data_IF_144184826768
#
_entry.id   IF_144184826768
#
_cell.length_a   1.000
_cell.length_b   1.000
_cell.length_c   1.000
_cell.angle_alpha   90.00
_cell.angle_beta   90.00
_cell.angle_gamma   90.00
#
_symmetry.space_group_name_H-M   'P 1'
#
loop_
_entity.id
_entity.type
_entity.pdbx_description
1 polymer ?
#
# COMPACT_ATOMS: atom_id res chain seq x y z
N UNK A 1 -20.73 17.72 -8.51
CA UNK A 1 -19.52 18.27 -9.22
C UNK A 1 -19.89 19.32 -9.49
N UNK A 2 -18.68 20.44 -9.12
CA UNK A 2 -18.46 21.86 -9.34
C UNK A 2 -18.41 22.16 -10.87
N UNK A 3 -18.57 23.03 -10.90
CA UNK A 3 -18.47 23.74 -12.76
C UNK A 3 -17.30 23.92 -13.12
N UNK A 4 -16.12 24.29 -12.22
CA UNK A 4 -15.18 24.39 -12.54
C UNK A 4 -14.39 23.20 -12.42
N UNK A 5 -14.86 22.01 -11.89
CA UNK A 5 -14.77 20.94 -12.59
C UNK A 5 -14.77 20.16 -13.77
N UNK A 6 -15.96 20.52 -14.57
CA UNK A 6 -16.42 19.87 -15.44
C UNK A 6 -16.03 20.75 -16.51
N UNK A 7 -15.43 22.01 -16.56
CA UNK A 7 -14.30 22.81 -17.22
C UNK A 7 -13.18 22.04 -17.44
N UNK A 8 -12.52 21.77 -16.08
CA UNK A 8 -11.45 21.15 -16.37
C UNK A 8 -11.51 19.70 -16.90
N UNK A 9 -12.18 18.55 -17.00
CA UNK A 9 -12.77 17.50 -17.78
C UNK A 9 -13.18 17.35 -19.00
N UNK A 10 -14.01 18.22 -19.35
CA UNK A 10 -14.54 18.73 -20.67
C UNK A 10 -12.78 19.35 -22.07
N UNK A 11 -12.12 20.39 -21.21
CA UNK A 11 -10.92 20.75 -22.01
C UNK A 11 -9.70 19.53 -21.81
N UNK A 12 -9.88 18.45 -21.02
CA UNK A 12 -8.68 17.38 -20.68
C UNK A 12 -8.98 16.33 -21.92
N UNK A 13 -10.49 16.66 -22.32
CA UNK A 13 -10.99 15.87 -22.96
C UNK A 13 -10.70 15.85 -24.62
N UNK A 14 -10.56 16.89 -24.77
CA UNK A 14 -10.41 17.77 -26.22
C UNK A 14 -8.70 17.99 -26.53
N UNK A 15 -8.33 17.83 -24.89
CA UNK A 15 -6.49 18.16 -24.91
C UNK A 15 -6.25 16.09 -25.50
N UNK A 16 -6.61 15.44 -24.84
CA UNK A 16 -6.39 14.06 -25.16
C UNK A 16 -6.83 13.92 -26.57
N UNK A 17 -7.61 13.95 -27.22
CA UNK A 17 -7.91 13.80 -28.57
C UNK A 17 -6.96 14.62 -29.72
N UNK A 18 -6.45 16.01 -29.18
CA UNK A 18 -5.85 16.64 -30.16
C UNK A 18 -3.94 16.14 -29.99
N UNK A 19 -3.91 15.77 -28.62
CA UNK A 19 -2.13 15.03 -28.30
C UNK A 19 -2.26 14.30 -28.69
N UNK A 20 -3.11 12.51 -28.93
CA UNK A 20 -2.74 11.43 -29.26
C UNK A 20 -3.55 10.90 -30.49
N UNK A 21 -3.94 11.66 -31.15
CA UNK A 21 -4.55 11.50 -32.61
C UNK A 21 -4.05 10.51 -33.46
N UNK A 22 -2.32 10.85 -33.26
CA UNK A 22 -2.06 10.12 -34.65
C UNK A 22 -1.38 8.49 -33.75
N UNK A 23 -1.39 8.68 -32.59
CA UNK A 23 -0.46 7.89 -31.75
C UNK A 23 -1.12 6.65 -31.37
N UNK A 24 -2.94 6.80 -30.60
CA UNK A 24 -3.89 6.25 -30.58
C UNK A 24 -5.03 6.31 -31.23
N UNK A 25 -5.24 4.98 -32.08
CA UNK A 25 -6.56 4.53 -32.69
C UNK A 25 -7.63 5.29 -32.43
N UNK A 26 -8.02 6.76 -31.77
CA UNK A 26 -9.12 7.24 -31.13
C UNK A 26 -10.55 7.57 -32.13
N UNK A 27 -11.23 7.67 -31.18
CA UNK A 27 -12.33 8.08 -32.36
C UNK A 27 -12.61 9.13 -33.13
N UNK A 28 -12.56 8.93 -34.23
CA UNK A 28 -12.23 10.27 -35.04
C UNK A 28 -13.12 11.52 -34.70
N UNK A 29 -12.62 12.34 -34.08
CA UNK A 29 -12.88 13.77 -33.87
C UNK A 29 -12.84 15.26 -35.31
N UNK A 30 -14.38 14.97 -34.99
CA UNK A 30 -14.54 16.07 -36.14
C UNK A 30 -14.51 18.10 -36.26
N UNK A 31 -15.20 18.12 -34.73
CA UNK A 31 -15.00 19.48 -34.09
C UNK A 31 -14.49 19.47 -32.39
N UNK A 32 -14.60 20.53 -31.77
CA UNK A 32 -14.28 20.78 -30.65
C UNK A 32 -14.58 22.24 -30.38
N UNK A 33 -15.22 22.71 -29.18
CA UNK A 33 -15.14 23.87 -28.34
C UNK A 33 -14.63 23.97 -27.12
N UNK A 34 -13.99 24.43 -26.25
CA UNK A 34 -13.73 24.27 -25.03
C UNK A 34 -14.88 25.02 -24.32
N UNK A 35 -14.79 24.32 -23.01
CA UNK A 35 -15.63 24.88 -22.18
C UNK A 35 -15.07 26.36 -21.39
N UNK A 36 -15.41 27.39 -21.18
CA UNK A 36 -15.06 28.58 -20.64
C UNK A 36 -16.34 29.04 -19.42
N UNK A 37 -16.00 28.60 -18.36
CA UNK A 37 -16.67 28.85 -16.99
C UNK A 37 -17.52 30.19 -16.99
N UNK A 38 -19.06 30.13 -17.27
CA UNK A 38 -19.79 31.09 -17.03
C UNK A 38 -19.74 31.75 -18.98
N UNK A 39 -18.90 31.77 -19.63
CA UNK A 39 -18.86 32.25 -20.59
C UNK A 39 -19.06 31.84 -22.46
N UNK A 40 -18.87 30.33 -22.45
CA UNK A 40 -18.95 29.11 -22.95
C UNK A 40 -19.35 28.31 -22.65
N UNK A 41 -20.19 27.44 -23.52
CA UNK A 41 -20.61 25.71 -23.44
C UNK A 41 -19.59 25.11 -24.40
N UNK A 42 -18.66 24.27 -23.57
CA UNK A 42 -18.03 22.89 -23.81
C UNK A 42 -19.20 22.21 -25.27
N UNK A 43 -18.06 21.48 -26.31
CA UNK A 43 -18.86 20.78 -27.10
C UNK A 43 -17.79 20.35 -27.86
N UNK A 44 -18.00 18.78 -27.91
CA UNK A 44 -16.89 17.39 -28.76
C UNK A 44 -17.64 17.26 -30.04
N UNK A 45 -17.44 17.15 -30.75
CA UNK A 45 -18.09 16.29 -31.88
C UNK A 45 -17.25 14.89 -32.81
N UNK A 46 -17.70 13.77 -32.73
CA UNK A 46 -17.13 12.60 -32.59
C UNK A 46 -17.57 11.67 -33.68
N UNK A 47 -16.81 11.17 -34.10
CA UNK A 47 -17.34 10.05 -35.06
C UNK A 47 -18.41 9.14 -34.31
N UNK A 48 -19.57 9.14 -34.77
CA UNK A 48 -20.74 7.62 -34.69
C UNK A 48 -19.77 6.71 -34.85
N UNK A 49 -20.32 5.57 -33.46
CA UNK A 49 -19.63 4.76 -34.19
C UNK A 49 -21.13 3.88 -34.35
N UNK A 50 -21.32 2.96 -35.12
CA UNK A 50 -22.21 2.28 -35.75
C UNK A 50 -22.35 0.81 -35.10
N UNK A 51 -23.48 0.02 -35.46
CA UNK A 51 -23.59 -0.81 -35.15
C UNK A 51 -22.85 -2.16 -35.47
N UNK A 52 -21.50 -1.96 -35.84
CA UNK A 52 -20.15 -2.65 -35.84
C UNK A 52 -19.88 -3.02 -34.89
N UNK A 53 -19.81 -2.16 -33.74
CA UNK A 53 -18.99 -1.59 -32.72
C UNK A 53 -20.61 -2.13 -31.32
N UNK A 54 -19.64 -3.43 -30.54
CA UNK A 54 -19.86 -3.72 -28.92
C UNK A 54 -19.77 -3.05 -28.20
N UNK A 55 -20.66 -3.41 -27.28
CA UNK A 55 -20.32 -2.91 -26.02
C UNK A 55 -20.27 -4.23 -24.98
N UNK A 56 -19.76 -4.10 -24.16
CA UNK A 56 -19.80 -5.72 -23.18
C UNK A 56 -21.27 -4.69 -22.00
N UNK A 57 -21.92 -5.92 -21.54
CA UNK A 57 -22.71 -5.14 -20.47
C UNK A 57 -21.55 -4.61 -19.40
N UNK A 58 -22.53 -3.90 -18.26
CA UNK A 58 -22.05 -3.36 -17.21
C UNK A 58 -21.36 -4.15 -16.46
N UNK A 59 -22.01 -5.21 -16.05
CA UNK A 59 -22.07 -6.53 -15.57
C UNK A 59 -21.83 -7.36 -15.92
N UNK A 60 -21.00 -7.27 -17.12
CA UNK A 60 -20.01 -8.35 -17.79
C UNK A 60 -18.19 -8.09 -17.34
N UNK A 61 -17.51 -8.75 -18.07
CA UNK A 61 -15.98 -8.76 -18.16
C UNK A 61 -15.80 -8.98 -19.67
N UNK A 62 -14.38 -8.49 -19.70
CA UNK A 62 -14.17 -8.27 -21.20
C UNK A 62 -13.27 -10.26 -20.81
N UNK A 63 -13.16 -10.73 -22.20
CA UNK A 63 -12.98 -12.18 -22.71
C UNK A 63 -11.27 -12.05 -22.52
N UNK A 64 -10.49 -13.20 -22.66
CA UNK A 64 -8.95 -12.94 -22.49
C UNK A 64 -8.32 -12.01 -23.93
N UNK A 65 -9.07 -11.98 -25.08
CA UNK A 65 -8.76 -11.97 -26.37
C UNK A 65 -8.84 -10.35 -26.18
N UNK A 66 -9.93 -9.85 -25.48
CA UNK A 66 -10.40 -8.46 -25.34
C UNK A 66 -9.61 -7.90 -24.10
N UNK A 67 -8.91 -8.44 -23.68
CA UNK A 67 -8.13 -8.20 -22.33
C UNK A 67 -7.01 -7.48 -23.11
N UNK A 68 -6.44 -8.36 -23.71
CA UNK A 68 -4.62 -8.59 -24.48
C UNK A 68 -5.20 -7.03 -25.07
N UNK A 69 -6.27 -7.04 -25.83
CA UNK A 69 -5.88 -6.16 -27.02
C UNK A 69 -5.83 -4.53 -26.42
N UNK A 70 -7.14 -4.49 -25.16
CA UNK A 70 -6.80 -3.36 -24.62
C UNK A 70 -5.74 -2.98 -23.79
N UNK A 71 -4.64 -4.19 -23.19
CA UNK A 71 -3.91 -4.20 -22.58
C UNK A 71 -2.61 -3.14 -23.57
N UNK A 72 -2.71 -3.65 -24.65
CA UNK A 72 -1.81 -3.01 -25.93
C UNK A 72 -2.10 -1.73 -26.45
N UNK A 73 -3.48 -1.24 -26.10
CA UNK A 73 -3.95 -0.12 -25.78
C UNK A 73 -3.21 0.58 -24.91
N UNK A 74 -3.64 0.55 -24.02
CA UNK A 74 -2.51 1.05 -22.57
C UNK A 74 -1.14 1.27 -22.47
N UNK A 75 -0.71 0.09 -23.22
CA UNK A 75 1.04 0.17 -23.77
C UNK A 75 1.47 1.01 -24.78
N UNK A 76 0.87 1.38 -25.91
CA UNK A 76 0.73 2.34 -26.62
C UNK A 76 0.25 3.67 -26.66
N UNK A 77 -0.26 3.59 -25.49
CA UNK A 77 -0.55 5.41 -24.68
C UNK A 77 0.35 5.81 -23.77
N UNK A 78 0.86 4.11 -23.29
CA UNK A 78 2.43 4.84 -22.16
C UNK A 78 3.24 5.50 -23.10
N UNK A 79 3.75 4.25 -24.00
CA UNK A 79 4.76 4.88 -24.66
C UNK A 79 4.30 6.48 -25.73
N UNK A 80 3.36 6.31 -26.16
CA UNK A 80 2.65 8.16 -26.54
C UNK A 80 2.93 8.99 -25.15
N UNK A 81 3.01 8.79 -24.37
CA UNK A 81 2.50 9.66 -23.26
C UNK A 81 4.13 10.04 -23.12
N UNK A 82 4.60 8.99 -22.97
CA UNK A 82 6.47 9.41 -22.83
C UNK A 82 6.98 10.17 -24.03
N UNK A 83 6.64 10.39 -25.14
CA UNK A 83 7.13 11.07 -26.47
C UNK A 83 7.09 12.10 -25.72
N UNK A 84 5.35 12.49 -25.74
CA UNK A 84 4.90 13.92 -25.25
C UNK A 84 4.53 14.71 -24.08
N UNK A 85 5.90 13.80 -23.21
CA UNK A 85 5.88 14.87 -21.68
C UNK A 85 5.68 16.23 -21.88
N UNK A 86 6.75 16.53 -22.37
CA UNK A 86 7.38 17.99 -22.73
C UNK A 86 5.60 18.89 -23.36
N UNK A 87 4.48 18.31 -23.75
CA UNK A 87 3.29 18.71 -23.76
C UNK A 87 2.28 18.57 -22.85
N UNK A 88 2.41 18.04 -21.77
CA UNK A 88 1.48 17.51 -21.03
C UNK A 88 1.87 18.25 -19.17
N UNK A 89 3.24 17.60 -19.07
CA UNK A 89 3.84 17.67 -18.00
C UNK A 89 3.88 18.91 -17.14
N UNK A 90 2.96 18.62 -15.56
CA UNK A 90 2.79 19.68 -14.95
C UNK A 90 1.29 20.67 -15.30
N UNK A 91 0.70 20.21 -16.57
CA UNK A 91 -0.92 20.49 -17.05
C UNK A 91 -1.94 19.95 -16.77
N UNK A 92 -1.63 18.58 -16.47
CA UNK A 92 -2.46 17.29 -15.45
C UNK A 92 -2.64 16.93 -14.40
N UNK A 93 -2.56 17.79 -13.53
CA UNK A 93 -2.76 17.88 -12.02
C UNK A 93 -4.32 16.08 -11.59
N UNK A 94 -4.01 15.66 -10.73
CA UNK A 94 -4.70 14.88 -10.06
C UNK A 94 -6.56 15.93 -10.15
N UNK A 95 -7.48 15.48 -10.89
CA UNK A 95 -8.92 16.04 -10.71
C UNK A 95 -9.69 15.54 -9.01
N UNK A 96 -8.53 14.79 -8.65
CA UNK A 96 -9.49 14.51 -7.11
C UNK A 96 -8.95 15.16 -6.21
N UNK A 97 -10.07 16.25 -5.42
CA UNK A 97 -9.40 17.10 -4.42
C UNK A 97 -10.14 16.30 -2.70
N UNK A 98 -9.27 16.63 -1.84
CA UNK A 98 -9.64 16.29 -0.51
C UNK A 98 -11.08 16.02 -0.27
N UNK A 99 -11.87 17.28 -0.52
CA UNK A 99 -13.43 17.14 -0.48
C UNK A 99 -14.13 16.23 -1.16
N UNK A 100 -13.72 16.14 -2.57
CA UNK A 100 -14.39 14.91 -3.49
C UNK A 100 -13.64 13.45 -2.54
N UNK A 101 -12.55 13.50 -2.09
CA UNK A 101 -12.23 12.23 -1.32
C UNK A 101 -13.21 12.21 -0.20
N UNK A 102 -13.19 12.91 0.88
CA UNK A 102 -13.86 12.40 2.21
C UNK A 102 -15.62 12.60 1.72
N UNK A 103 -15.72 13.08 0.50
CA UNK A 103 -17.13 12.80 0.69
C UNK A 103 -17.66 10.80 -0.35
N UNK A 104 -16.56 10.78 -0.70
CA UNK A 104 -16.77 9.65 -1.22
C UNK A 104 -16.47 8.86 0.26
N UNK A 105 -15.59 8.61 0.84
CA UNK A 105 -14.82 8.04 2.03
C UNK A 105 -15.87 7.98 2.92
N UNK A 106 -16.80 8.89 2.59
CA UNK A 106 -18.40 8.52 3.95
C UNK A 106 -19.41 7.89 3.57
N UNK A 107 -18.92 7.60 2.66
CA UNK A 107 -20.13 6.59 1.82
C UNK A 107 -20.06 5.29 2.11
N UNK A 108 -18.28 4.68 2.36
CA UNK A 108 -17.49 3.39 2.33
C UNK A 108 -18.54 2.59 3.19
N UNK A 109 -19.23 3.07 4.55
CA UNK A 109 -19.21 1.79 5.64
C UNK A 109 -21.15 1.63 4.81
N UNK A 110 -21.75 2.56 4.42
CA UNK A 110 -23.17 2.21 3.64
C UNK A 110 -23.24 1.15 2.90
N UNK A 111 -22.05 1.26 1.52
CA UNK A 111 -21.91 0.57 0.56
C UNK A 111 -21.17 -0.56 0.60
N UNK A 112 -20.52 -0.78 1.54
CA UNK A 112 -19.67 -1.70 2.24
C UNK A 112 -20.95 -2.99 2.79
N UNK A 113 -21.68 -2.04 4.03
CA UNK A 113 -22.72 -3.17 4.43
C UNK A 113 -23.86 -3.51 3.14
N UNK A 114 -23.77 -2.53 2.12
CA UNK A 114 -24.77 -2.85 1.14
C UNK A 114 -24.62 -4.32 0.16
N UNK A 115 -23.33 -4.09 -0.06
CA UNK A 115 -22.76 -5.33 -0.61
C UNK A 115 -22.65 -6.58 0.00
N UNK A 116 -22.30 -6.18 1.45
CA UNK A 116 -22.54 -7.49 2.05
C UNK A 116 -23.55 -7.75 2.36
N UNK A 117 -24.88 -7.37 1.88
CA UNK A 117 -25.94 -7.98 2.30
C UNK A 117 -26.68 -8.58 1.10
N UNK A 118 -25.54 -8.09 -0.24
CA UNK A 118 -25.91 -9.27 -1.42
C UNK A 118 -25.12 -10.68 -1.36
N UNK A 119 -23.72 -10.69 -0.58
CA UNK A 119 -23.10 -12.25 -0.29
C UNK A 119 -23.68 -12.69 1.17
N UNK A 120 -23.49 -13.91 1.18
CA UNK A 120 -23.54 -14.69 2.13
C UNK A 120 -22.65 -14.40 3.15
N UNK A 121 -23.03 -14.21 4.74
CA UNK A 121 -22.77 -13.53 5.86
C UNK A 121 -21.31 -13.91 6.06
N UNK A 122 -21.43 -15.82 5.73
CA UNK A 122 -20.11 -16.59 5.62
C UNK A 122 -18.44 -16.15 4.89
N UNK A 123 -18.74 -15.35 3.79
CA UNK A 123 -17.43 -14.75 3.14
C UNK A 123 -17.34 -13.45 3.60
N UNK A 124 -17.86 -12.52 3.75
CA UNK A 124 -17.03 -11.50 3.88
C UNK A 124 -17.39 -10.66 5.59
N UNK A 125 -17.77 -12.06 6.36
CA UNK A 125 -17.21 -11.71 8.09
C UNK A 125 -15.94 -11.67 7.76
N UNK A 126 -15.81 -12.65 7.23
CA UNK A 126 -13.87 -12.88 7.84
C UNK A 126 -13.39 -11.99 7.21
N UNK A 127 -13.56 -10.75 6.53
CA UNK A 127 -12.33 -9.57 6.59
C UNK A 127 -12.94 -8.61 6.41
N UNK A 128 -14.08 -8.59 6.77
CA UNK A 128 -14.67 -7.29 7.56
C UNK A 128 -13.79 -6.35 8.23
N UNK A 129 -13.27 -6.71 9.32
CA UNK A 129 -12.38 -6.12 10.03
C UNK A 129 -11.32 -5.28 9.62
N UNK A 130 -10.68 -6.29 8.75
CA UNK A 130 -9.41 -5.64 8.01
C UNK A 130 -9.62 -5.07 6.80
N UNK A 131 -10.88 -5.13 5.91
CA UNK A 131 -11.23 -3.96 5.06
C UNK A 131 -11.79 -2.76 5.56
N UNK A 132 -12.08 -2.50 6.74
CA UNK A 132 -12.16 -1.80 7.44
C UNK A 132 -11.33 -0.38 7.84
N UNK A 133 -10.23 -1.56 8.59
CA UNK A 133 -9.02 -1.17 8.56
C UNK A 133 -8.04 -0.51 8.10
N UNK A 134 -8.23 -1.03 6.58
CA UNK A 134 -7.90 -0.07 5.13
C UNK A 134 -8.21 0.58 4.60
N UNK A 135 -9.79 0.92 4.91
CA UNK A 135 -10.48 2.44 4.77
C UNK A 135 -9.84 3.10 5.29
N UNK A 136 -9.65 3.07 6.75
CA UNK A 136 -9.40 4.24 7.72
C UNK A 136 -8.18 4.70 7.31
N UNK A 137 -7.05 4.11 6.70
CA UNK A 137 -5.97 4.19 5.93
C UNK A 137 -6.12 4.86 4.79
N UNK A 138 -7.19 5.08 3.73
CA UNK A 138 -6.89 4.95 2.49
C UNK A 138 -6.82 6.39 1.75
N UNK A 139 -7.34 7.44 2.75
CA UNK A 139 -7.09 8.71 2.18
C UNK A 139 -5.41 8.67 2.39
N UNK A 140 -4.59 8.40 3.72
CA UNK A 140 -3.29 8.41 3.77
C UNK A 140 -2.59 7.87 2.53
N UNK A 141 -2.90 6.63 1.82
CA UNK A 141 -2.62 5.87 0.81
C UNK A 141 -2.78 6.71 -0.27
N UNK A 142 -3.79 7.16 -0.38
CA UNK A 142 -4.11 7.80 -1.99
C UNK A 142 -3.53 9.31 -1.77
N UNK A 143 -3.14 10.11 -0.64
CA UNK A 143 -2.61 11.23 -1.14
C UNK A 143 -1.26 10.96 -0.54
N UNK A 144 -0.40 10.30 0.19
CA UNK A 144 0.89 10.36 0.88
C UNK A 144 1.55 8.87 0.11
N UNK A 145 0.68 7.92 -0.23
CA UNK A 145 1.69 6.48 -1.11
C UNK A 145 1.76 6.79 -2.46
N UNK A 146 0.51 7.51 -2.92
CA UNK A 146 0.48 7.79 -4.49
C UNK A 146 1.29 8.91 -4.97
N UNK A 147 1.23 10.15 -3.89
CA UNK A 147 2.39 11.28 -4.20
C UNK A 147 3.92 10.97 -4.26
N UNK A 148 4.23 9.65 -2.90
CA UNK A 148 5.57 8.85 -3.03
C UNK A 148 6.10 8.46 -3.85
N UNK A 149 4.80 7.57 -4.89
CA UNK A 149 5.42 6.59 -5.94
C UNK A 149 5.52 7.73 -7.36
N UNK A 150 4.60 9.03 -6.89
CA UNK A 150 4.68 9.78 -8.53
C UNK A 150 5.88 10.57 -8.58
N UNK A 151 6.54 10.94 -7.12
CA UNK A 151 8.06 11.39 -6.88
C UNK A 151 8.94 10.77 -7.13
N UNK A 152 9.06 9.32 -6.65
CA UNK A 152 10.03 8.53 -6.50
C UNK A 152 10.38 7.95 -7.68
N UNK A 153 9.32 8.05 -9.05
CA UNK A 153 9.55 7.37 -10.36
C UNK A 153 10.28 8.67 -10.78
N UNK A 154 10.86 9.44 -10.81
CA UNK A 154 11.54 10.51 -11.32
C UNK A 154 11.57 10.70 -12.65
N UNK A 155 10.27 11.02 -12.93
CA UNK A 155 9.88 11.50 -14.28
C UNK A 155 9.77 9.84 -14.79
N UNK A 156 8.96 9.14 -14.37
CA UNK A 156 8.62 7.55 -15.00
C UNK A 156 7.24 7.75 -14.85
N UNK A 157 6.63 8.41 -14.58
CA UNK A 157 4.95 8.70 -14.91
C UNK A 157 4.21 9.08 -15.92
N UNK A 158 3.42 8.70 -16.27
CA UNK A 158 2.39 8.75 -17.51
C UNK A 158 1.03 9.37 -17.79
N UNK A 159 0.82 9.81 -18.47
CA UNK A 159 -0.78 10.24 -18.99
C UNK A 159 -1.78 8.82 -18.90
N UNK A 160 -2.37 8.56 -17.97
CA UNK A 160 -3.20 7.61 -17.50
C UNK A 160 -5.03 8.10 -18.04
N UNK A 161 -5.42 6.99 -18.79
CA UNK A 161 -7.03 7.50 -18.99
C UNK A 161 -7.83 7.56 -17.45
N UNK A 162 -7.02 7.00 -16.39
CA UNK A 162 -7.90 6.95 -14.77
C UNK A 162 -9.21 6.87 -14.41
N UNK A 163 -9.85 6.33 -15.43
CA UNK A 163 -11.83 6.04 -15.80
C UNK A 163 -11.71 4.77 -16.37
N UNK A 164 -11.00 4.04 -16.55
CA UNK A 164 -10.82 2.51 -17.71
C UNK A 164 -11.70 1.82 -17.14
N UNK A 165 -12.98 1.63 -17.57
CA UNK A 165 -14.02 0.43 -17.54
C UNK A 165 -14.95 -0.31 -18.52
N UNK A 166 -15.43 -0.55 -18.40
CA UNK A 166 -16.56 -1.11 -19.40
C UNK A 166 -17.19 -0.73 -20.12
N UNK A 167 -17.45 0.38 -19.87
CA UNK A 167 -18.25 1.73 -20.18
C UNK A 167 -17.81 2.56 -21.18
N UNK A 168 -16.09 2.47 -21.08
CA UNK A 168 -15.15 3.13 -21.95
C UNK A 168 -14.81 3.06 -22.94
N UNK A 169 -14.79 1.61 -23.15
CA UNK A 169 -14.76 0.58 -24.15
C UNK A 169 -15.40 0.32 -24.75
N UNK A 170 -15.60 0.62 -26.53
CA UNK A 170 -16.26 -0.20 -27.02
C UNK A 170 -15.60 -1.40 -28.07
N UNK A 171 -16.14 -2.61 -28.53
CA UNK A 171 -15.04 -3.32 -29.76
C UNK A 171 -16.03 -3.41 -30.55
N UNK A 172 -14.51 -3.21 -32.21
CA UNK A 172 -15.12 -3.56 -33.54
C UNK A 172 -14.58 -5.40 -33.53
N UNK A 173 -15.45 -5.94 -33.50
CA UNK A 173 -14.67 -7.62 -32.95
C UNK A 173 -14.53 -7.60 -31.25
N UNK A 174 -12.94 -7.35 -31.64
CA UNK A 174 -12.15 -7.54 -29.89
C UNK A 174 -10.93 -6.30 -30.83
N UNK A 175 -11.35 -5.26 -31.79
CA UNK A 175 -10.20 -4.39 -31.24
C UNK A 175 -10.97 -3.45 -30.55
N UNK A 176 -10.29 -3.30 -29.40
CA UNK A 176 -10.94 -1.95 -28.33
C UNK A 176 -10.71 -0.28 -28.87
N UNK A 177 -11.79 0.14 -28.90
CA UNK A 177 -11.98 2.07 -29.23
C UNK A 177 -12.33 2.19 -27.92
N UNK A 178 -11.09 2.99 -27.07
CA UNK A 178 -11.62 3.86 -25.81
C UNK A 178 -11.88 5.09 -26.11
N UNK A 179 -12.63 5.37 -25.20
CA UNK A 179 -13.63 7.39 -25.25
C UNK A 179 -13.42 7.49 -23.58
N UNK A 180 -14.04 8.60 -23.42
CA UNK A 180 -14.37 9.19 -22.29
C UNK A 180 -13.12 9.77 -21.31
N UNK A 181 -12.06 10.20 -22.43
CA UNK A 181 -10.79 10.69 -21.44
C UNK A 181 -10.90 12.26 -20.65
N UNK A 182 -11.92 12.26 -20.29
CA UNK A 182 -12.42 13.49 -19.50
C UNK A 182 -11.79 13.62 -17.75
N UNK A 183 -11.11 12.12 -17.51
CA UNK A 183 -10.26 12.27 -16.26
C UNK A 183 -8.92 11.57 -16.36
N UNK A 184 -8.17 12.02 -17.77
CA UNK A 184 -6.96 11.92 -18.54
C UNK A 184 -5.90 12.88 -17.13
N UNK A 185 -5.22 12.45 -16.76
CA UNK A 185 -4.24 12.62 -15.81
C UNK A 185 -2.81 12.19 -15.36
N UNK A 186 -2.00 12.52 -15.25
CA UNK A 186 -0.71 12.03 -14.71
C UNK A 186 -0.81 11.02 -13.53
N UNK A 187 -0.23 9.94 -13.73
CA UNK A 187 -0.28 8.63 -12.50
C UNK A 187 0.97 7.54 -12.54
N UNK A 188 0.96 7.07 -12.32
CA UNK A 188 1.83 5.71 -12.28
C UNK A 188 1.65 4.93 -13.14
N UNK A 189 2.50 3.88 -13.69
CA UNK A 189 2.50 3.30 -15.45
C UNK A 189 1.44 1.96 -14.72
N UNK A 190 1.30 1.58 -13.48
CA UNK A 190 0.22 0.54 -13.24
C UNK A 190 -1.09 1.07 -12.92
N UNK A 191 -1.69 2.76 -12.81
CA UNK A 191 -3.08 2.90 -12.81
C UNK A 191 -3.88 2.29 -13.52
N UNK A 192 -4.10 2.13 -15.10
CA UNK A 192 -4.87 2.09 -15.91
C UNK A 192 -5.18 0.27 -16.10
N UNK A 193 -3.77 -0.22 -15.67
CA UNK A 193 -4.16 -1.55 -15.74
C UNK A 193 -4.87 -2.31 -14.40
N UNK A 194 -4.34 -1.44 -13.57
CA UNK A 194 -5.30 -2.12 -12.01
C UNK A 194 -6.71 -1.20 -12.37
N UNK A 195 -7.24 0.09 -13.16
CA UNK A 195 -8.58 0.06 -13.05
C UNK A 195 -9.17 -0.68 -14.29
N UNK A 196 -8.01 -1.28 -15.67
CA UNK A 196 -8.62 -2.51 -15.96
C UNK A 196 -9.20 -3.96 -15.46
N UNK A 197 -8.00 -4.53 -14.56
CA UNK A 197 -8.25 -5.63 -13.61
C UNK A 197 -9.12 -5.41 -12.80
N UNK A 198 -9.54 -4.12 -11.85
CA UNK A 198 -10.06 -4.37 -11.19
C UNK A 198 -12.15 -4.02 -11.86
N UNK A 199 -11.94 -3.34 -13.07
CA UNK A 199 -13.57 -3.32 -13.56
C UNK A 199 -13.80 -3.69 -14.56
N UNK A 200 -13.05 -4.63 -15.18
CA UNK A 200 -13.50 -5.66 -16.73
C UNK A 200 -13.17 -6.71 -16.53
N UNK A 201 -12.04 -7.66 -15.38
CA UNK A 201 -11.69 -8.40 -15.60
C UNK A 201 -12.07 -9.13 -14.44
N UNK A 202 -12.34 -10.65 -14.38
CA UNK A 202 -12.62 -11.41 -13.34
C UNK A 202 -11.62 -11.84 -12.78
N UNK A 203 -11.85 -12.32 -11.49
CA UNK A 203 -10.62 -12.48 -10.42
C UNK A 203 -9.61 -13.49 -11.11
N UNK A 204 -10.35 -14.83 -11.26
CA UNK A 204 -9.41 -16.22 -12.23
C UNK A 204 -8.74 -15.07 -13.17
N UNK A 205 -9.65 -14.98 -14.30
CA UNK A 205 -8.52 -14.04 -15.64
C UNK A 205 -7.32 -13.18 -15.65
N UNK A 206 -7.98 -12.24 -13.87
CA UNK A 206 -6.89 -11.52 -13.72
C UNK A 206 -5.37 -11.94 -13.16
N UNK A 207 -5.68 -13.17 -12.01
CA UNK A 207 -4.76 -13.72 -11.78
C UNK A 207 -3.65 -14.19 -12.70
N UNK A 208 -4.45 -14.58 -14.00
CA UNK A 208 -3.72 -15.36 -15.32
C UNK A 208 -2.75 -14.23 -15.92
N UNK A 209 -3.23 -13.19 -16.12
CA UNK A 209 -3.10 -11.85 -16.71
C UNK A 209 -1.85 -11.14 -15.94
N UNK A 210 -1.76 -10.97 -14.65
CA UNK A 210 -0.73 -10.19 -13.57
C UNK A 210 0.37 -11.36 -13.76
N UNK A 211 0.31 -12.98 -13.52
CA UNK A 211 1.31 -13.56 -13.84
C UNK A 211 1.67 -13.59 -15.01
N UNK A 212 1.32 -13.79 -16.34
CA UNK A 212 1.58 -13.71 -17.60
C UNK A 212 1.75 -12.89 -18.38
N UNK A 213 0.92 -11.65 -18.61
CA UNK A 213 1.27 -10.61 -19.39
C UNK A 213 1.79 -9.38 -18.70
N UNK A 214 1.32 -9.13 -17.52
CA UNK A 214 2.17 -7.90 -17.20
C UNK A 214 4.12 -8.09 -17.30
N UNK A 215 5.02 -9.20 -17.10
CA UNK A 215 6.26 -9.54 -17.59
C UNK A 215 6.52 -8.97 -18.69
N UNK A 216 5.57 -9.33 -19.98
CA UNK A 216 5.86 -9.26 -21.51
C UNK A 216 4.96 -7.32 -21.45
N UNK A 217 4.16 -7.28 -20.92
CA UNK A 217 4.41 -5.73 -21.08
C UNK A 217 4.73 -4.71 -20.95
N UNK A 218 5.52 -5.37 -19.42
CA UNK A 218 6.65 -4.41 -19.29
C UNK A 218 7.73 -4.20 -20.05
N UNK A 219 8.64 -5.51 -20.51
CA UNK A 219 9.53 -5.94 -21.46
C UNK A 219 9.14 -4.98 -23.09
N UNK A 220 7.75 -4.83 -23.00
CA UNK A 220 7.91 -4.26 -24.41
C UNK A 220 7.54 -2.96 -24.49
N UNK A 221 7.21 -2.41 -23.16
CA UNK A 221 7.29 -0.88 -22.85
C UNK A 221 8.79 -0.78 -22.87
N UNK A 222 9.42 -1.29 -22.06
CA UNK A 222 10.86 -0.81 -21.93
C UNK A 222 11.60 -0.98 -23.49
N UNK A 223 11.29 -1.95 -24.26
CA UNK A 223 11.95 -2.08 -25.44
C UNK A 223 10.88 -0.56 -26.61
N UNK A 224 9.81 -0.49 -26.40
CA UNK A 224 9.23 0.40 -27.14
C UNK A 224 9.74 1.82 -26.92
N UNK A 225 9.87 2.15 -25.71
CA UNK A 225 10.56 3.68 -25.47
C UNK A 225 11.95 3.31 -25.86
N UNK A 226 12.95 2.51 -25.25
CA UNK A 226 14.72 2.46 -26.43
C UNK A 226 14.08 2.48 -27.50
N UNK A 227 13.20 2.42 -28.39
CA UNK A 227 13.20 2.66 -30.42
C UNK A 227 13.12 3.78 -29.76
N UNK A 228 12.53 4.77 -29.16
CA UNK A 228 12.58 6.43 -29.59
C UNK A 228 13.62 7.01 -28.92
N UNK A 229 14.38 6.04 -28.00
CA UNK A 229 15.54 6.90 -27.56
C UNK A 229 15.44 7.70 -25.76
N UNK A 230 14.51 7.04 -25.75
CA UNK A 230 14.27 6.35 -23.79
C UNK A 230 14.76 5.60 -23.20
N UNK A 231 15.27 5.94 -22.01
CA UNK A 231 15.70 4.71 -21.06
C UNK A 231 14.42 4.95 -20.02
N UNK A 232 13.75 3.50 -19.90
CA UNK A 232 12.97 2.92 -18.45
C UNK A 232 14.20 2.64 -16.82
N UNK A 233 14.17 3.47 -16.46
CA UNK A 233 15.19 3.15 -15.19
C UNK A 233 14.36 2.05 -14.87
N UNK A 234 12.88 2.24 -14.36
CA UNK A 234 12.56 1.12 -12.82
C UNK A 234 12.41 0.20 -13.64
N UNK A 235 12.75 -0.87 -12.67
CA UNK A 235 12.96 -2.10 -12.33
C UNK A 235 11.13 -2.98 -12.77
N UNK A 236 10.85 -4.10 -13.09
CA UNK A 236 9.65 -5.16 -13.27
C UNK A 236 8.99 -4.65 -11.62
N UNK A 237 9.61 -4.95 -10.77
CA UNK A 237 9.52 -4.88 -9.31
C UNK A 237 8.64 -3.57 -9.02
N UNK A 238 9.35 -2.63 -9.60
CA UNK A 238 9.25 -0.77 -9.25
C UNK A 238 7.44 -1.21 -10.12
N UNK A 239 7.56 -1.39 -11.25
CA UNK A 239 6.16 -1.46 -11.81
C UNK A 239 5.41 -2.01 -11.38
N UNK A 240 5.23 -3.22 -10.78
CA UNK A 240 4.42 -4.41 -9.81
C UNK A 240 4.26 -3.13 -8.59
N UNK A 241 4.98 -3.11 -8.01
CA UNK A 241 4.31 -1.62 -7.24
C UNK A 241 3.73 -0.80 -7.35
N UNK A 242 3.85 -0.04 -8.18
CA UNK A 242 3.25 0.86 -8.98
C UNK A 242 1.63 0.27 -9.32
N UNK A 243 1.57 -1.55 -9.69
CA UNK A 243 0.23 -1.65 -9.68
C UNK A 243 -0.41 -1.99 -8.80
N UNK A 244 0.39 -2.48 -7.69
CA UNK A 244 -0.16 -2.94 -6.44
C UNK A 244 -0.63 -2.27 -5.47
N UNK A 245 -0.25 -1.04 -5.46
CA UNK A 245 -0.72 0.76 -4.65
C UNK A 245 -2.03 0.84 -5.65
N UNK A 246 -1.61 1.13 -7.04
CA UNK A 246 -2.78 1.20 -8.35
C UNK A 246 -3.76 0.37 -7.85
N UNK A 247 -3.89 -0.80 -7.25
CA UNK A 247 -5.05 -2.05 -7.33
C UNK A 247 -5.63 -1.51 -6.05
N UNK A 248 -5.23 -1.19 -4.82
CA UNK A 248 -5.82 -1.45 -4.11
C UNK A 248 -6.21 0.02 -3.94
N UNK A 249 -6.19 1.35 -4.18
CA UNK A 249 -6.62 2.77 -5.08
C UNK A 249 -7.92 2.18 -5.53
N UNK A 250 -7.56 1.71 -6.90
CA UNK A 250 -8.63 1.32 -7.81
C UNK A 250 -10.40 0.64 -7.04
N UNK A 251 -9.33 -1.05 -6.56
CA UNK A 251 -10.84 -1.45 -5.85
C UNK A 251 -11.61 -0.81 -4.72
N UNK A 252 -11.09 0.06 -4.10
CA UNK A 252 -11.83 0.51 -2.70
C UNK A 252 -13.05 1.75 -3.66
N UNK A 253 -12.34 2.62 -5.03
CA UNK A 253 -13.27 3.45 -5.83
C UNK A 253 -14.19 2.50 -6.45
N UNK A 254 -13.36 1.35 -6.89
CA UNK A 254 -14.69 0.14 -7.36
C UNK A 254 -15.70 0.14 -6.46
N UNK A 255 -15.87 -0.43 -5.53
CA UNK A 255 -16.69 -0.31 -4.33
C UNK A 255 -17.60 0.63 -4.65
N UNK A 256 -16.98 2.05 -4.47
CA UNK A 256 -17.87 3.03 -4.78
C UNK A 256 -18.98 3.50 -5.49
N UNK A 257 -18.05 3.39 -7.05
CA UNK A 257 -19.01 3.39 -8.37
C UNK A 257 -19.70 2.34 -8.15
N UNK A 258 -19.69 1.02 -8.33
CA UNK A 258 -20.67 0.38 -8.12
C UNK A 258 -22.05 0.55 -7.00
N UNK A 259 -21.95 1.28 -5.81
CA UNK A 259 -23.15 1.59 -5.29
C UNK A 259 -23.62 2.99 -5.92
N UNK A 260 -22.77 3.69 -6.82
CA UNK A 260 -24.01 4.32 -7.76
C UNK A 260 -24.29 3.91 -9.11
N UNK A 261 -23.62 3.03 -9.60
CA UNK A 261 -24.29 2.06 -10.86
C UNK A 261 -25.58 1.22 -10.62
N UNK A 262 -25.95 0.67 -8.96
CA UNK A 262 -27.11 -0.20 -8.96
C UNK A 262 -28.38 0.90 -8.53
N UNK A 263 -27.95 2.21 -8.28
CA UNK A 263 -28.90 3.29 -8.34
C UNK A 263 -29.16 4.06 -9.73
N UNK A 264 -27.91 3.80 -10.15
CA UNK A 264 -28.22 4.72 -11.86
C UNK A 264 -29.33 3.24 -12.66
N UNK A 265 -28.85 1.95 -12.75
CA UNK A 265 -29.81 1.00 -13.15
C UNK A 265 -31.02 0.61 -12.67
N UNK A 266 -30.78 1.33 -11.35
CA UNK A 266 -32.33 1.01 -10.58
C UNK A 266 -32.74 -0.64 -10.40
N UNK A 267 -31.34 -0.94 -10.02
CA UNK A 267 -31.49 -2.23 -9.46
C UNK A 267 -31.88 -2.42 -8.15
N UNK A 268 -33.44 -2.99 -7.53
CA UNK A 268 -33.87 -3.55 -6.44
C UNK A 268 -33.20 -4.20 -5.44
N UNK A 269 -33.19 -2.59 -4.46
CA UNK A 269 -32.19 -3.21 -3.24
C UNK A 269 -33.11 -4.74 -2.37
N UNK A 270 -34.03 -4.85 -2.29
CA UNK A 270 -34.77 -6.09 -2.00
C UNK A 270 -34.60 -7.44 -3.01
N UNK A 271 -34.17 -8.46 -2.82
CA UNK A 271 -34.11 -9.37 -3.29
C UNK A 271 -35.81 -10.03 -3.50
N UNK A 272 -35.69 -11.27 -4.43
CA UNK A 272 -36.95 -10.90 -5.30
C UNK A 272 -36.94 -11.56 -6.40
N UNK A 273 -35.99 -11.03 -7.38
CA UNK A 273 -36.17 -10.81 -8.81
C UNK A 273 -34.64 -11.97 -9.09
N UNK A 274 -34.53 -13.32 -9.36
CA UNK A 274 -33.65 -13.89 -9.71
C UNK A 274 -32.77 -13.60 -10.45
N UNK A 275 -32.77 -12.61 -11.56
CA UNK A 275 -32.09 -12.24 -12.54
C UNK A 275 -31.09 -10.96 -12.03
N UNK A 276 -31.85 -9.99 -11.31
CA UNK A 276 -30.89 -9.38 -10.42
C UNK A 276 -30.58 -9.64 -8.71
N UNK A 277 -31.08 -10.54 -8.36
CA UNK A 277 -30.10 -11.37 -7.48
C UNK A 277 -28.95 -11.75 -7.66
N UNK A 278 -29.13 -12.47 -9.14
CA UNK A 278 -27.57 -12.73 -9.19
C UNK A 278 -26.48 -12.18 -10.13
N UNK A 279 -27.14 -10.93 -10.40
CA UNK A 279 -26.25 -10.03 -10.41
C UNK A 279 -25.45 -9.21 -9.40
N UNK A 280 -26.21 -9.05 -8.30
CA UNK A 280 -25.83 -8.41 -7.11
C UNK A 280 -24.93 -9.78 -6.46
N UNK A 281 -25.21 -10.97 -5.97
CA UNK A 281 -24.31 -12.02 -5.62
C UNK A 281 -23.04 -11.66 -6.74
N UNK A 282 -22.99 -12.13 -7.63
CA UNK A 282 -21.89 -11.81 -8.50
C UNK A 282 -20.74 -10.95 -8.67
N UNK A 283 -21.32 -9.71 -8.39
CA UNK A 283 -20.60 -8.00 -8.46
C UNK A 283 -20.14 -8.44 -6.16
N UNK A 284 -21.15 -8.71 -5.26
CA UNK A 284 -20.82 -9.21 -3.99
C UNK A 284 -19.26 -9.88 -3.76
N UNK A 285 -19.65 -10.94 -4.86
CA UNK A 285 -18.19 -11.59 -4.76
C UNK A 285 -16.64 -11.36 -5.46
N UNK A 286 -17.09 -10.81 -6.41
CA UNK A 286 -16.18 -9.99 -7.23
C UNK A 286 -15.58 -9.13 -5.99
N UNK A 287 -16.08 -8.12 -5.15
CA UNK A 287 -15.52 -7.41 -4.56
C UNK A 287 -14.81 -7.80 -3.55
N UNK A 288 -15.77 -8.92 -2.93
CA UNK A 288 -15.43 -9.65 -1.63
C UNK A 288 -13.67 -10.20 -2.20
N UNK A 289 -13.10 -10.69 -3.77
CA UNK A 289 -12.12 -11.20 -3.59
C UNK A 289 -11.30 -10.19 -4.05
N UNK A 290 -11.75 -9.16 -4.88
CA UNK A 290 -10.74 -7.91 -4.73
C UNK A 290 -10.21 -7.53 -3.60
N UNK A 291 -10.92 -7.13 -2.32
CA UNK A 291 -10.74 -6.99 -1.37
C UNK A 291 -9.56 -7.99 -0.59
N UNK A 292 -9.84 -9.40 -0.76
CA UNK A 292 -9.46 -9.99 -0.29
C UNK A 292 -7.27 -9.76 -0.68
N UNK A 293 -7.40 -9.92 -2.17
CA UNK A 293 -6.23 -9.62 -2.89
C UNK A 293 -5.75 -8.41 -2.27
N UNK A 294 -6.02 -7.23 -2.44
CA UNK A 294 -5.94 -5.81 -1.48
C UNK A 294 -5.29 -6.39 -0.34
N UNK A 295 -5.78 -7.13 0.84
CA UNK A 295 -5.23 -7.38 2.03
C UNK A 295 -4.02 -8.02 1.65
N UNK A 296 -3.82 -9.43 0.79
CA UNK A 296 -2.34 -10.18 0.70
C UNK A 296 -1.23 -9.40 0.08
N UNK A 297 -2.10 -8.49 -1.08
CA UNK A 297 -0.42 -7.15 -1.30
C UNK A 297 -0.56 -6.39 -0.71
N UNK A 298 -1.64 -5.44 0.57
CA UNK A 298 -1.01 -4.62 1.29
C UNK A 298 0.65 -5.45 2.69
N UNK A 299 -0.14 -6.50 3.42
CA UNK A 299 0.58 -7.28 3.80
C UNK A 299 2.04 -7.58 2.91
N UNK A 300 2.30 -7.85 1.67
CA UNK A 300 3.55 -7.97 0.89
C UNK A 300 4.12 -6.42 0.65
N UNK A 301 3.10 -5.51 0.87
CA UNK A 301 3.87 -3.73 0.74
C UNK A 301 4.41 -3.51 1.79
N UNK A 302 3.50 -3.72 2.59
CA UNK A 302 3.85 -3.40 4.37
C UNK A 302 5.37 -4.14 4.44
N UNK A 303 5.60 -5.11 4.26
CA UNK A 303 6.51 -6.38 4.47
C UNK A 303 5.76 -7.52 5.48
N UNK A 304 6.11 -8.46 5.18
CA UNK A 304 5.97 -9.50 6.16
C UNK A 304 6.22 -9.16 7.50
N UNK A 305 4.75 -9.61 8.80
CA UNK A 305 5.87 -8.85 10.18
C UNK A 305 6.38 -9.98 10.61
N UNK A 306 7.07 -10.07 11.36
CA UNK A 306 7.96 -10.74 12.10
C UNK A 306 7.20 -11.32 13.23
N UNK A 307 6.35 -12.82 12.69
CA UNK A 307 5.76 -13.43 13.43
C UNK A 307 4.41 -12.75 13.62
N UNK A 308 3.93 -12.92 15.54
CA UNK A 308 2.79 -12.38 15.59
C UNK A 308 2.84 -10.76 16.17
N UNK A 309 4.29 -10.26 16.21
CA UNK A 309 4.54 -8.65 16.16
C UNK A 309 4.05 -7.66 15.25
N UNK A 310 3.62 -6.56 15.25
CA UNK A 310 3.64 -5.57 14.03
C UNK A 310 4.90 -4.90 13.71
N UNK A 311 5.85 -5.73 13.65
CA UNK A 311 7.36 -5.58 13.12
C UNK A 311 7.42 -5.96 11.61
N UNK A 312 7.73 -5.10 10.97
CA UNK A 312 7.94 -5.88 9.82
C UNK A 312 9.44 -6.11 9.65
N UNK A 313 9.80 -6.94 8.48
CA UNK A 313 10.82 -7.75 8.21
C UNK A 313 11.88 -6.42 6.97
N UNK A 314 11.17 -5.60 6.97
CA UNK A 314 11.83 -4.39 6.48
C UNK A 314 12.29 -3.69 7.10
N UNK A 315 11.77 -3.51 7.56
CA UNK A 315 12.66 -2.72 9.04
C UNK A 315 13.61 -3.65 9.81
N UNK A 316 13.32 -4.40 9.91
CA UNK A 316 14.75 -5.44 11.09
C UNK A 316 15.64 -5.18 9.77
N UNK A 317 16.20 -5.30 8.28
CA UNK A 317 17.23 -5.41 7.52
C UNK A 317 17.14 -4.06 7.00
N UNK A 318 16.61 -3.37 7.50
CA UNK A 318 17.35 -1.82 7.27
C UNK A 318 18.14 -1.80 8.49
N UNK A 319 17.45 -2.05 9.45
CA UNK A 319 17.88 -1.73 10.76
C UNK A 319 19.53 -1.92 10.98
N UNK A 320 19.43 -3.72 10.09
CA UNK A 320 21.08 -4.37 10.57
C UNK A 320 22.24 -3.82 9.04
N UNK A 321 21.36 -3.13 7.92
CA UNK A 321 21.77 -2.96 7.03
C UNK A 321 22.52 -1.61 7.55
N UNK A 322 21.92 -0.87 8.42
CA UNK A 322 22.41 0.76 8.74
C UNK A 322 23.41 0.48 9.98
N UNK A 323 23.22 -0.22 10.15
CA UNK A 323 23.81 -0.14 12.15
C UNK A 323 24.70 -1.45 12.02
N UNK A 324 24.86 -2.45 11.68
CA UNK A 324 25.50 -3.66 11.76
C UNK A 324 26.51 -3.96 10.42
N UNK A 325 28.01 -3.68 10.73
CA UNK A 325 28.59 -4.33 10.19
C UNK A 325 29.30 -5.97 9.57
N UNK A 326 28.92 -6.36 10.77
CA UNK A 326 29.03 -8.00 10.98
C UNK A 326 27.92 -8.61 9.81
N UNK A 327 26.71 -7.89 9.87
CA UNK A 327 25.77 -8.39 9.34
C UNK A 327 26.19 -8.21 7.22
N UNK A 328 26.19 -6.41 7.01
CA UNK A 328 26.91 -6.49 6.45
C UNK A 328 27.83 -7.41 5.52
N UNK A 329 28.42 -7.19 6.36
CA UNK A 329 30.24 -8.67 5.95
C UNK A 329 29.82 -10.00 5.90
N UNK A 330 28.65 -10.67 6.45
CA UNK A 330 28.01 -11.85 6.07
C UNK A 330 27.40 -12.46 5.01
N UNK A 331 26.42 -10.71 4.63
CA UNK A 331 25.76 -10.78 3.66
C UNK A 331 26.45 -10.44 2.73
N UNK A 332 26.99 -9.74 1.93
CA UNK A 332 27.89 -9.22 0.94
C UNK A 332 26.93 -8.20 0.17
N UNK A 333 27.17 -8.79 -1.16
CA UNK A 333 26.01 -8.54 -2.16
C UNK A 333 24.34 -9.24 -2.39
N UNK A 334 24.37 -10.24 -1.66
CA UNK A 334 23.08 -10.98 -1.20
C UNK A 334 21.76 -10.49 -0.96
N UNK A 335 20.97 -10.97 -1.11
CA UNK A 335 19.25 -10.59 -0.42
C UNK A 335 18.62 -11.28 0.88
N UNK A 336 18.23 -10.92 1.53
CA UNK A 336 18.08 -11.57 2.62
C UNK A 336 16.95 -12.67 1.93
N UNK A 337 16.62 -13.38 2.46
CA UNK A 337 15.86 -14.52 1.95
C UNK A 337 14.44 -15.19 2.66
N UNK A 338 15.24 -15.17 4.01
CA UNK A 338 14.06 -15.35 4.71
C UNK A 338 14.52 -14.91 6.46
N UNK A 339 13.75 -14.46 7.36
CA UNK A 339 14.22 -14.56 8.90
C UNK A 339 13.32 -14.80 9.82
N UNK A 340 13.63 -15.83 10.87
CA UNK A 340 13.43 -17.10 11.63
C UNK A 340 13.52 -16.54 12.91
N UNK A 341 12.95 -16.59 13.81
CA UNK A 341 12.61 -16.56 15.13
C UNK A 341 12.59 -17.82 16.03
N UNK A 342 13.59 -17.91 16.72
CA UNK A 342 13.44 -18.98 17.92
C UNK A 342 14.03 -18.99 18.98
N UNK A 343 13.40 -19.46 20.22
CA UNK A 343 14.36 -19.21 21.78
C UNK A 343 15.89 -19.76 21.70
N UNK A 344 16.32 -18.72 22.10
CA UNK A 344 18.01 -18.67 21.66
C UNK A 344 18.53 -20.26 22.88
N UNK A 345 18.19 -20.98 22.75
CA UNK A 345 19.02 -22.33 23.67
C UNK A 345 20.00 -22.78 22.94
N UNK A 346 19.86 -22.88 21.17
CA UNK A 346 20.55 -23.41 20.45
C UNK A 346 20.86 -23.16 19.28
N UNK A 347 22.56 -22.90 19.50
CA UNK A 347 23.18 -22.08 18.82
C UNK A 347 23.50 -22.62 17.15
N UNK A 348 23.47 -21.11 16.33
CA UNK A 348 23.50 -21.72 14.95
C UNK A 348 24.32 -21.27 14.19
N UNK A 349 24.82 -21.52 12.58
CA UNK A 349 25.71 -20.62 11.90
C UNK A 349 25.29 -19.75 10.82
N UNK A 350 24.23 -19.12 11.21
CA UNK A 350 23.32 -18.13 10.61
C UNK A 350 24.12 -16.46 11.89
N UNK A 351 23.58 -15.44 11.46
CA UNK A 351 23.81 -14.31 11.67
C UNK A 351 22.62 -13.75 13.25
N UNK A 352 22.97 -13.66 14.43
CA UNK A 352 21.96 -13.70 15.66
C UNK A 352 21.82 -12.54 16.06
N UNK A 353 20.41 -12.21 15.89
CA UNK A 353 19.99 -10.53 16.94
C UNK A 353 19.04 -10.80 17.59
N UNK A 354 19.19 -9.83 19.10
CA UNK A 354 17.63 -9.85 19.57
C UNK A 354 16.90 -9.06 19.44
N UNK A 355 15.48 -9.67 18.98
CA UNK A 355 14.23 -8.98 18.41
C UNK A 355 13.82 -8.15 19.92
N UNK A 356 13.61 -7.72 20.38
CA UNK A 356 13.27 -7.35 22.19
C UNK A 356 11.06 -6.64 21.91
N UNK A 357 10.44 -7.18 21.79
CA UNK A 357 9.43 -6.86 21.77
C UNK A 357 8.17 -6.48 22.85
N UNK A 358 7.76 -5.69 23.53
CA UNK A 358 7.30 -4.95 24.98
C UNK A 358 5.77 -6.06 24.82
N UNK A 359 6.07 -6.76 26.13
CA UNK A 359 4.48 -7.80 25.80
C UNK A 359 4.51 -7.92 27.84
N UNK A 360 2.75 -7.55 27.93
CA UNK A 360 2.41 -8.06 29.49
C UNK A 360 2.25 -9.65 29.97
N UNK A 361 2.29 -10.31 28.12
CA UNK A 361 1.28 -11.93 28.44
C UNK A 361 2.02 -12.55 29.13
N UNK A 362 3.27 -12.58 29.39
CA UNK A 362 4.49 -13.39 30.60
C UNK A 362 4.06 -13.03 31.65
N UNK A 363 4.14 -12.07 31.86
CA UNK A 363 3.77 -11.30 33.58
C UNK A 363 2.80 -11.76 33.74
N UNK A 364 1.69 -11.86 32.81
CA UNK A 364 0.32 -11.57 33.25
C UNK A 364 -0.04 -13.60 33.47
N UNK A 365 0.91 -13.72 32.44
CA UNK A 365 0.48 -15.31 33.18
C UNK A 365 1.41 -15.75 34.43
N UNK A 366 2.34 -15.39 35.08
CA UNK A 366 2.84 -15.44 35.74
C UNK A 366 2.40 -14.96 37.86
N UNK A 367 1.30 -14.32 37.27
CA UNK A 367 0.46 -13.31 38.51
C UNK A 367 -0.67 -14.41 38.64
N UNK A 368 -1.12 -14.35 39.96
CA UNK A 368 -2.29 -14.73 40.52
C UNK A 368 -3.42 -14.01 40.07
N UNK A 369 -4.42 -14.54 39.25
CA UNK A 369 -5.77 -13.61 38.62
C UNK A 369 -6.40 -13.02 39.93
N UNK A 370 -6.08 -13.24 41.01
CA UNK A 370 -6.94 -12.46 42.04
C UNK A 370 -5.92 -11.56 42.35
N UNK A 371 -4.83 -11.82 42.43
CA UNK A 371 -3.78 -10.68 42.53
C UNK A 371 -3.81 -9.59 41.55
N UNK A 372 -3.98 -9.52 40.73
CA UNK A 372 -3.95 -9.05 39.62
C UNK A 372 -5.07 -8.46 39.23
N UNK A 373 -6.25 -8.59 39.59
CA UNK A 373 -7.55 -8.07 39.82
C UNK A 373 -7.97 -6.95 41.03
N UNK A 374 -6.92 -7.35 42.27
CA UNK A 374 -6.97 -6.43 43.48
C UNK A 374 -5.84 -5.62 43.23
N UNK A 375 -4.68 -5.44 42.08
CA UNK A 375 -3.92 -4.46 41.56
C UNK A 375 -4.29 -3.42 40.31
N UNK A 376 -5.03 -2.25 41.54
CA UNK A 376 -5.18 -1.13 40.88
C UNK A 376 -5.00 -0.44 39.50
N UNK A 377 -3.53 -0.68 39.28
CA UNK A 377 -2.50 -0.49 38.22
C UNK A 377 -1.87 -1.70 37.65
N UNK A 378 -2.83 -2.88 36.92
CA UNK A 378 -2.66 -4.04 36.07
C UNK A 378 -1.33 -3.09 35.23
N UNK A 379 -0.74 -4.30 34.73
CA UNK A 379 0.48 -3.18 33.80
C UNK A 379 -0.52 -3.11 32.30
N UNK A 380 -1.21 -1.72 32.56
CA UNK A 380 -1.63 -1.59 31.23
C UNK A 380 -1.01 -0.78 29.49
N UNK A 381 -1.25 -0.79 28.85
CA UNK A 381 -0.66 -0.02 27.43
C UNK A 381 0.32 0.82 28.04
N UNK A 382 -0.37 1.81 28.94
CA UNK A 382 0.62 3.09 29.45
C UNK A 382 1.87 2.55 30.12
N UNK A 383 1.54 1.93 30.97
CA UNK A 383 3.07 1.60 31.80
C UNK A 383 3.96 0.82 31.01
N UNK A 384 3.46 -0.06 29.76
CA UNK A 384 4.17 -0.87 29.03
C UNK A 384 5.12 -0.06 28.30
N UNK A 385 4.23 0.84 27.80
CA UNK A 385 4.78 1.97 26.73
C UNK A 385 6.17 2.76 27.65
N UNK A 386 5.86 3.60 28.22
CA UNK A 386 6.66 4.24 29.44
C UNK A 386 7.84 3.27 29.48
N UNK A 387 7.81 2.00 30.37
CA UNK A 387 9.10 1.25 30.68
C UNK A 387 9.85 1.06 29.58
N UNK A 388 9.39 0.64 28.00
CA UNK A 388 9.80 0.32 26.84
C UNK A 388 10.59 1.75 26.10
N UNK A 389 10.02 2.59 26.65
CA UNK A 389 10.38 4.15 25.83
C UNK A 389 11.28 4.48 27.05
N UNK A 390 11.46 4.27 28.10
CA UNK A 390 12.40 5.06 28.74
C UNK A 390 13.66 4.14 28.54
N UNK A 391 13.83 2.52 28.60
CA UNK A 391 14.57 1.41 27.82
C UNK A 391 15.09 1.95 26.70
N UNK A 392 14.75 2.39 25.78
CA UNK A 392 15.00 2.78 24.17
C UNK A 392 15.86 4.41 25.11
N UNK A 393 15.49 5.60 25.70
CA UNK A 393 15.43 6.28 26.15
C UNK A 393 17.62 5.76 27.05
N UNK A 394 17.37 5.02 27.21
CA UNK A 394 18.70 4.53 28.32
C UNK A 394 19.76 4.48 27.45
N UNK A 395 19.17 3.51 26.57
CA UNK A 395 20.53 2.89 25.53
C UNK A 395 20.90 4.05 24.49
N UNK A 396 19.69 5.03 24.20
CA UNK A 396 20.00 6.15 22.89
C UNK A 396 20.80 7.26 23.47
N UNK A 397 20.89 7.28 25.03
CA UNK A 397 21.18 8.51 25.71
C UNK A 397 22.51 8.29 26.00
N UNK A 398 22.69 6.73 26.58
CA UNK A 398 24.12 6.18 26.77
C UNK A 398 25.02 5.46 26.26
N UNK A 399 24.51 5.33 24.55
CA UNK A 399 25.54 4.74 23.79
C UNK A 399 27.09 4.44 23.70
N UNK A 400 27.27 6.15 23.56
CA UNK A 400 28.71 7.21 23.64
C UNK A 400 29.50 6.31 24.64
N UNK A 401 29.06 6.44 25.84
CA UNK A 401 29.74 6.08 27.07
C UNK A 401 30.41 4.77 27.54
N UNK A 402 32.01 5.27 26.63
CA UNK A 402 32.87 3.47 26.77
C UNK A 402 33.38 2.85 28.01
N UNK A 403 33.17 4.02 29.14
CA UNK A 403 33.49 3.28 30.17
C UNK A 403 32.06 2.42 30.80
N UNK A 404 30.89 2.54 30.30
CA UNK A 404 29.32 2.14 30.56
C UNK A 404 29.36 0.68 29.39
N UNK A 405 29.44 -0.36 29.60
CA UNK A 405 29.43 -1.51 28.99
C UNK A 405 27.78 -1.95 28.80
N UNK A 406 27.47 -1.82 27.55
CA UNK A 406 25.96 -1.49 26.99
C UNK A 406 26.33 -2.68 25.85
N UNK A 407 25.12 -3.33 25.51
CA UNK A 407 25.23 -4.13 24.58
C UNK A 407 24.56 -3.09 22.89
N UNK A 408 25.23 -3.52 21.79
CA UNK A 408 25.01 -2.18 20.54
C UNK A 408 23.61 -2.93 20.18
N UNK A 409 23.05 -1.57 19.83
CA UNK A 409 21.71 -1.60 19.68
C UNK A 409 21.59 -1.26 18.43
N UNK A 410 21.28 -2.18 16.92
CA UNK A 410 21.27 -1.86 15.43
C UNK A 410 19.89 -1.58 15.18
N UNK A 411 18.79 -0.81 15.96
CA UNK A 411 17.47 -0.39 15.95
C UNK A 411 16.40 -0.27 17.12
N UNK A 412 15.90 0.33 17.06
CA UNK A 412 14.43 1.04 17.87
C UNK A 412 13.35 1.81 17.47
N UNK A 413 12.11 1.30 18.13
CA UNK A 413 10.87 1.77 17.79
C UNK A 413 10.29 2.08 19.25
N UNK A 414 9.73 3.60 19.54
CA UNK A 414 9.20 3.65 20.46
C UNK A 414 7.72 2.81 20.52
N UNK A 415 7.37 2.66 21.74
CA UNK A 415 5.29 1.94 21.72
C UNK A 415 4.83 3.18 21.88
N UNK A 416 3.81 3.11 21.15
CA UNK A 416 2.90 4.00 21.18
C UNK A 416 1.19 3.08 21.14
N UNK A 417 0.66 3.55 22.48
CA UNK A 417 -0.39 3.30 23.09
C UNK A 417 -1.12 2.67 21.64
N UNK A 418 -2.21 1.86 21.49
CA UNK A 418 -3.34 1.69 20.23
C UNK A 418 -2.63 1.98 18.96
N UNK A 419 -0.89 2.05 18.96
CA UNK A 419 -0.39 1.97 17.46
C UNK A 419 0.69 0.97 16.91
N UNK A 420 2.11 1.68 17.56
CA UNK A 420 3.26 0.81 17.11
C UNK A 420 3.09 -0.07 18.77
N UNK A 421 3.55 -1.44 18.25
CA UNK A 421 3.87 -1.86 19.35
C UNK A 421 5.75 -1.48 19.90
N UNK A 422 6.67 -1.29 19.52
CA UNK A 422 7.50 -0.66 19.78
C UNK A 422 8.60 -1.53 19.74
N UNK A 423 9.78 -1.43 19.54
CA UNK A 423 11.03 -2.95 19.23
C UNK A 423 12.19 -2.33 19.43
N UNK A 424 13.05 -3.24 19.95
CA UNK A 424 14.50 -3.08 19.93
C UNK A 424 15.07 -4.38 19.44
N UNK A 425 15.80 -3.90 18.81
CA UNK A 425 17.08 -4.86 18.07
C UNK A 425 17.62 -4.38 18.12
N UNK A 426 18.49 -5.82 19.14
CA UNK A 426 19.81 -5.09 19.64
C UNK A 426 21.17 -6.77 19.11
N UNK A 427 22.54 -6.72 19.36
CA UNK A 427 23.31 -7.67 19.11
C UNK A 427 23.05 -8.56 19.90
N UNK A 428 23.30 -10.06 19.27
CA UNK A 428 23.58 -11.13 20.39
C UNK A 428 24.83 -11.42 20.99
N UNK A 429 24.40 -11.34 22.31
CA UNK A 429 26.09 -11.55 23.26
C UNK A 429 26.51 -13.01 23.18
N UNK A 430 26.15 -13.95 22.40
CA UNK A 430 26.35 -15.20 21.97
C UNK A 430 27.12 -16.27 23.49
N UNK A 431 27.68 -16.85 23.67
CA UNK A 431 28.48 -17.33 24.03
C UNK A 431 29.57 -16.61 25.17
N UNK A 432 29.66 -15.59 24.56
CA UNK A 432 30.39 -14.35 25.21
C UNK A 432 30.13 -13.46 26.43
N UNK A 433 28.94 -14.61 26.90
CA UNK A 433 28.63 -13.64 28.09
C UNK A 433 27.33 -14.57 28.53
N UNK A 434 27.60 -14.83 29.90
CA UNK A 434 26.92 -15.70 30.82
C UNK A 434 25.52 -14.71 31.48
N UNK A 435 24.71 -15.25 30.99
CA UNK A 435 23.29 -15.06 31.53
C UNK A 435 23.15 -16.07 33.23
N UNK A 436 23.30 -15.32 33.66
CA UNK A 436 22.65 -15.87 35.68
C UNK A 436 21.25 -15.97 36.15
N UNK A 437 21.02 -17.28 36.30
CA UNK A 437 19.60 -17.74 36.68
C UNK A 437 19.07 -17.03 37.43
N UNK A 438 18.02 -16.31 37.43
CA UNK A 438 17.06 -15.47 38.36
C UNK A 438 17.04 -16.28 40.06
N UNK A 439 17.80 -17.42 40.15
CA UNK A 439 17.63 -18.26 41.42
C UNK A 439 18.91 -18.24 41.61
N UNK A 440 19.77 -18.16 40.83
CA UNK A 440 21.55 -18.36 41.18
C UNK A 440 21.76 -16.87 42.00
N UNK A 441 22.98 -16.76 43.05
CA UNK A 441 23.31 -15.77 43.24
C UNK A 441 24.67 -15.01 42.22
N UNK A 442 25.19 -14.06 42.92
CA UNK A 442 26.57 -13.33 42.17
C UNK A 442 27.49 -14.19 43.09
N UNK A 443 28.69 -14.29 42.38
CA UNK A 443 30.12 -14.47 43.11
C UNK A 443 30.31 -13.17 43.10
N UNK A 444 31.72 -13.43 44.34
CA UNK A 444 32.00 -11.86 44.81
C UNK A 444 32.72 -10.95 43.52
N UNK A 445 33.29 -12.21 42.95
CA UNK A 445 34.15 -10.72 40.84
C UNK A 445 33.16 -10.49 40.53
N UNK A 446 31.87 -11.58 39.98
CA UNK A 446 30.60 -10.52 39.44
C UNK A 446 30.16 -9.31 40.22
N UNK A 447 30.01 -9.68 41.48
CA UNK A 447 29.48 -8.90 42.22
C UNK A 447 30.22 -7.23 42.06
N UNK A 448 31.47 -7.60 42.36
CA UNK A 448 32.47 -5.82 42.06
C UNK A 448 32.67 -5.76 40.58
N UNK A 449 32.57 -6.36 39.80
CA UNK A 449 32.57 -5.93 38.45
C UNK A 449 31.26 -5.46 38.47
N UNK A 450 29.98 -5.57 38.60
CA UNK A 450 28.95 -4.61 38.64
C UNK A 450 28.51 -3.62 39.49
N UNK A 451 29.32 -3.77 40.89
CA UNK A 451 29.03 -2.50 41.34
C UNK A 451 30.05 -1.31 40.87
N UNK A 452 31.52 -2.05 39.45
CA UNK A 452 32.26 -0.52 38.86
C UNK A 452 31.21 -0.41 37.89
N UNK A 453 30.51 -0.94 37.44
CA UNK A 453 29.43 -0.05 36.12
C UNK A 453 28.41 0.49 36.84
N UNK A 454 27.92 -0.16 37.81
CA UNK A 454 27.37 1.27 38.60
C UNK A 454 27.40 2.19 39.45
N UNK A 455 28.85 2.23 39.80
CA UNK A 455 29.16 3.32 39.90
C UNK A 455 29.63 4.50 38.79
N UNK A 456 30.02 3.83 37.70
CA UNK A 456 30.42 4.44 36.31
C UNK A 456 28.83 5.21 36.17
N UNK A 457 28.22 4.50 35.82
CA UNK A 457 26.70 4.76 35.42
C UNK A 457 25.69 5.83 36.83
N UNK A 458 26.35 5.49 37.51
CA UNK A 458 25.90 7.06 39.12
C UNK A 458 26.88 7.78 38.79
N UNK A 459 28.45 8.26 38.14
CA UNK A 459 28.95 9.04 37.95
C UNK A 459 28.66 10.00 36.22
N UNK A 460 28.13 9.14 35.56
CA UNK A 460 27.60 9.86 34.13
C UNK A 460 26.32 10.86 34.54
N UNK A 461 25.65 9.86 35.73
CA UNK A 461 24.46 10.16 35.74
C UNK A 461 24.66 11.33 36.99
N UNK A 462 25.40 11.55 37.18
CA UNK A 462 25.38 12.80 38.87
C UNK A 462 26.37 13.92 37.26
N UNK A 463 27.23 13.71 36.51
CA UNK A 463 27.98 14.93 35.90
C UNK A 463 26.63 15.57 35.12
N UNK A 464 26.16 14.63 33.75
CA UNK A 464 25.24 15.00 33.22
C UNK A 464 23.80 14.89 33.45
N UNK A 465 23.10 15.31 34.52
CA UNK A 465 21.99 15.31 35.15
C UNK A 465 21.38 16.17 34.34
N UNK A 466 21.59 16.88 33.70
CA UNK A 466 20.51 17.81 32.62
C UNK A 466 20.14 16.47 31.26
N UNK A 467 20.37 15.44 30.82
CA UNK A 467 20.38 14.70 29.83
C UNK A 467 19.44 14.06 30.36
N UNK A 468 19.23 13.70 31.64
CA UNK A 468 17.94 12.81 31.87
C UNK A 468 17.16 13.05 32.55
N UNK A 469 17.40 13.92 33.90
CA UNK A 469 16.58 15.10 34.96
C UNK A 469 14.82 15.45 33.70
N UNK A 470 14.10 15.17 34.11
CA UNK A 470 12.66 15.54 33.77
C UNK A 470 12.45 15.03 32.14
N UNK A 471 13.03 13.87 31.53
CA UNK A 471 12.27 13.01 30.86
C UNK A 471 12.05 11.46 31.28
N UNK A 472 12.12 11.06 31.99
CA UNK A 472 11.94 9.76 33.35
C UNK A 472 11.26 10.63 33.73
N UNK A 473 9.61 10.44 33.75
CA UNK A 473 8.58 10.83 34.51
C UNK A 473 7.87 9.85 35.15
#
# INVERSE_FOLDING_TARGET
>A
MTKETLTTRHNREIACYKLFKEDLNLIEMYGCQKKILHQQEGAIILKYLDNKYTHVSYFGSFNATQIENVVERILKLQIASFKTRKQWDGKCDSLFTKQQFAAKQSMFGSVWETMYSYASYAYCGSISRQVYALHKKWEQMYFEDLEKVLSENEGETVLGHNNLSVNSVVFDENEPVISDWQQMTEVNNGSDLASLMVKCVDTDTRHEIEQYIFPLFYSRLKEGLKNDGYELKMTFEDFKYNYDVSFINQTIFYLMDHGFALKEYKIPDKNGDAYFDEIKRKYALKIYHLFKDCLEIKTELEGKNFKESNTSLAWLVDCLEKNSEEFNKLRGNSKVSDIDGYDLSDGKDSFVCILKVPTSESMNAAIDPEIMASMTDAIDANLLARVHNNEILFYTQFKDQKDLKLVEIYGYRERVVDGDDGALLMKYLGNDVVHIHVLDSLNLEQTLKLFDQILVLQTISLKDRCKWKGFIK
#
